data_IF_163220945005
#
_entry.id   IF_163220945005
#
_cell.length_a   1.000
_cell.length_b   1.000
_cell.length_c   1.000
_cell.angle_alpha   90.00
_cell.angle_beta   90.00
_cell.angle_gamma   90.00
#
_symmetry.space_group_name_H-M   'P 1'
#
loop_
_entity.id
_entity.type
_entity.pdbx_description
1 polymer ?
#
# COMPACT_ATOMS: atom_id res chain seq x y z
N UNK A 1 -28.32 1.48 6.90
CA UNK A 1 -27.44 0.91 5.71
C UNK A 1 -26.77 0.44 5.57
N UNK A 2 -27.04 -0.85 4.33
CA UNK A 2 -26.23 -1.57 4.28
C UNK A 2 -25.00 -1.42 3.66
N UNK A 3 -23.88 -1.09 4.42
CA UNK A 3 -22.51 -0.76 3.82
C UNK A 3 -21.94 -1.27 3.01
N UNK A 4 -22.10 -1.37 1.74
CA UNK A 4 -21.22 -1.61 0.94
C UNK A 4 -20.10 -2.66 1.33
N UNK A 5 -19.37 -3.36 1.85
CA UNK A 5 -18.03 -4.32 1.88
C UNK A 5 -17.41 -3.39 0.96
N UNK A 6 -16.50 -3.09 1.04
CA UNK A 6 -15.31 -2.68 -0.14
C UNK A 6 -14.53 -4.03 -0.52
N UNK A 7 -14.71 -4.36 -1.51
CA UNK A 7 -14.08 -5.65 -1.73
C UNK A 7 -12.68 -5.04 -2.43
N UNK A 8 -11.53 -4.80 -1.78
CA UNK A 8 -10.55 -4.89 -2.11
C UNK A 8 -9.85 -5.91 -2.67
N UNK A 9 -9.68 -5.92 -4.45
CA UNK A 9 -9.40 -6.95 -5.41
C UNK A 9 -8.10 -6.85 -5.44
N UNK A 10 -6.91 -7.52 -6.22
CA UNK A 10 -5.71 -7.34 -6.41
C UNK A 10 -5.20 -5.85 -6.93
N UNK A 11 -5.92 -5.48 -7.12
CA UNK A 11 -5.49 -4.10 -8.24
C UNK A 11 -5.58 -3.24 -7.12
N UNK A 12 -6.70 -2.88 -5.98
CA UNK A 12 -6.45 -1.99 -5.25
C UNK A 12 -5.47 -2.36 -4.07
N UNK A 13 -5.07 -3.52 -4.33
CA UNK A 13 -4.28 -4.20 -3.09
C UNK A 13 -2.23 -3.38 -3.74
N UNK A 14 -2.08 -3.58 -4.78
CA UNK A 14 -1.20 -2.94 -5.89
C UNK A 14 -1.20 -1.35 -5.67
N UNK A 15 -2.37 -0.64 -5.97
CA UNK A 15 -2.05 1.01 -5.74
C UNK A 15 -1.77 1.11 -4.40
N UNK A 16 -2.61 0.51 -2.99
CA UNK A 16 -2.19 0.41 -1.69
C UNK A 16 -1.10 0.80 -1.33
N UNK A 17 -0.44 -0.58 -2.02
CA UNK A 17 0.99 -0.80 -1.71
C UNK A 17 1.75 -0.11 -2.11
N UNK A 18 1.80 0.78 -3.31
CA UNK A 18 2.38 1.75 -4.03
C UNK A 18 2.16 3.04 -3.11
N UNK A 19 1.06 3.61 -2.84
CA UNK A 19 1.11 4.52 -2.49
C UNK A 19 1.68 4.39 -0.94
N UNK A 20 1.22 3.60 -0.24
CA UNK A 20 1.91 3.71 1.18
C UNK A 20 3.56 3.40 1.22
N UNK A 21 4.44 2.66 0.39
CA UNK A 21 5.98 2.44 -0.36
C UNK A 21 6.46 3.89 -0.09
N UNK A 22 5.56 4.73 -1.15
CA UNK A 22 6.10 6.04 -1.71
C UNK A 22 5.93 7.16 -0.38
N UNK A 23 4.72 6.73 0.65
CA UNK A 23 4.50 7.91 1.94
C UNK A 23 5.72 7.91 2.78
N UNK A 24 6.20 6.26 3.26
CA UNK A 24 6.87 5.65 3.98
C UNK A 24 7.82 6.16 3.67
N UNK A 25 8.78 6.49 2.32
CA UNK A 25 10.15 7.25 1.45
C UNK A 25 9.88 8.55 2.36
N UNK A 26 8.51 8.96 1.91
CA UNK A 26 8.49 10.47 2.47
C UNK A 26 8.56 10.97 3.80
N UNK A 27 8.37 10.06 3.91
CA UNK A 27 7.96 10.44 6.02
C UNK A 27 6.84 10.75 6.52
N UNK A 28 5.50 10.49 5.63
CA UNK A 28 4.41 10.97 5.39
C UNK A 28 3.13 10.31 5.49
N UNK A 29 3.23 8.88 6.15
CA UNK A 29 2.35 7.79 6.06
C UNK A 29 1.01 7.88 6.70
N UNK A 30 0.72 9.54 7.68
CA UNK A 30 -0.58 9.59 8.33
C UNK A 30 -1.59 9.13 7.42
N UNK A 31 -1.77 9.54 6.25
CA UNK A 31 -3.15 9.64 5.61
C UNK A 31 -3.94 8.16 5.04
N UNK A 32 -2.85 7.58 5.23
CA UNK A 32 -2.94 5.84 4.22
C UNK A 32 -3.48 4.83 5.60
N UNK A 33 -2.98 5.15 6.64
CA UNK A 33 -2.95 4.37 7.79
C UNK A 33 -4.22 3.65 8.03
N UNK A 34 -5.28 4.75 7.92
CA UNK A 34 -6.44 4.41 8.15
C UNK A 34 -8.03 3.62 6.76
N UNK A 35 -6.58 3.78 6.02
CA UNK A 35 -6.73 2.43 4.47
C UNK A 35 -6.28 1.25 4.66
N UNK A 36 -5.24 1.17 5.52
CA UNK A 36 -4.36 0.02 5.53
C UNK A 36 -5.23 -1.02 6.74
N UNK A 37 -5.99 -0.19 8.03
CA UNK A 37 -6.46 -0.87 8.74
C UNK A 37 -7.82 -2.06 8.08
N UNK A 38 -8.54 -1.02 7.12
CA UNK A 38 -9.56 -2.00 6.40
C UNK A 38 -9.14 -3.25 5.49
N UNK A 39 -7.75 -2.99 5.35
CA UNK A 39 -7.42 -4.45 4.24
C UNK A 39 -7.93 -5.55 4.81
N UNK A 40 -8.81 -6.66 4.44
CA UNK A 40 -8.96 -7.43 5.02
C UNK A 40 -7.49 -8.65 5.05
N UNK A 41 -8.11 -9.48 6.50
CA UNK A 41 -6.57 -9.77 6.59
C UNK A 41 -5.97 -10.99 6.01
N UNK A 42 -7.07 -11.72 5.11
CA UNK A 42 -6.15 -12.54 3.99
C UNK A 42 -5.52 -12.12 2.92
N UNK A 43 -5.85 -10.78 2.99
CA UNK A 43 -5.00 -10.10 1.90
C UNK A 43 -4.07 -9.23 2.14
N UNK A 44 -3.56 -8.86 3.91
CA UNK A 44 -2.39 -8.39 4.36
C UNK A 44 -0.91 -8.90 3.75
N UNK A 45 -1.01 -10.17 4.08
CA UNK A 45 0.23 -10.80 3.52
C UNK A 45 0.35 -10.42 2.03
N UNK A 46 -0.74 -10.75 1.19
CA UNK A 46 0.01 -10.18 -0.12
C UNK A 46 0.30 -8.14 -0.34
N UNK A 47 -0.66 -7.91 0.24
CA UNK A 47 -0.60 -6.28 0.47
C UNK A 47 1.22 -6.23 0.61
N UNK A 48 1.69 -6.45 2.07
CA UNK A 48 3.06 -6.19 3.08
C UNK A 48 3.94 -6.74 1.95
N UNK A 49 4.10 -7.82 0.92
CA UNK A 49 4.92 -7.98 -0.15
C UNK A 49 4.81 -7.49 -1.21
N UNK A 50 3.70 -6.88 -1.74
CA UNK A 50 3.57 -5.69 -2.52
C UNK A 50 4.92 -4.13 -2.55
N UNK A 51 4.08 -4.27 -0.68
CA UNK A 51 4.84 -2.62 0.22
C UNK A 51 6.21 -2.98 -0.20
N UNK A 52 6.70 -4.08 -0.02
CA UNK A 52 8.72 -4.37 -0.11
C UNK A 52 9.27 -4.59 -1.00
N UNK A 53 8.09 -4.69 -2.25
CA UNK A 53 8.42 -4.62 -4.02
C UNK A 53 8.80 -3.37 -4.15
N UNK A 54 7.43 -2.48 -3.99
CA UNK A 54 7.41 -0.99 -4.15
C UNK A 54 8.61 -0.37 -3.21
N UNK A 55 9.07 -0.06 -2.23
CA UNK A 55 9.96 -0.06 -1.10
C UNK A 55 11.50 0.10 -2.25
N UNK A 56 11.64 -1.36 -2.45
CA UNK A 56 12.65 -1.73 -3.29
C UNK A 56 13.18 -0.70 -4.74
N UNK A 57 11.52 -0.66 -5.12
CA UNK A 57 11.78 0.13 -6.62
C UNK A 57 11.91 1.29 -6.45
N UNK A 58 11.17 1.87 -5.24
CA UNK A 58 11.82 3.57 -5.47
C UNK A 58 12.85 3.80 -4.85
N UNK A 59 13.57 3.03 -3.85
CA UNK A 59 14.61 3.52 -3.14
C UNK A 59 15.63 3.26 -4.44
N UNK A 60 15.83 2.40 -5.65
CA UNK A 60 16.74 2.53 -6.71
C UNK A 60 16.53 3.44 -7.65
N UNK A 61 15.12 4.18 -7.68
CA UNK A 61 15.16 5.24 -8.30
C UNK A 61 16.13 6.76 -7.66
N UNK A 62 16.70 6.84 -6.49
CA UNK A 62 17.51 7.52 -6.15
C UNK A 62 18.78 8.33 -6.53
N UNK A 63 18.97 7.12 -7.22
CA UNK A 63 20.79 7.27 -8.26
C UNK A 63 20.23 7.12 -9.59
N UNK A 64 19.50 7.98 -10.09
CA UNK A 64 19.31 8.25 -11.66
C UNK A 64 18.91 9.87 -12.14
N UNK A 65 20.82 10.50 -11.96
CA UNK A 65 20.37 11.92 -12.33
C UNK A 65 19.08 12.99 -13.16
#
# INVERSE_FOLDING_TARGET
MDGESFNFDNTDIEFLASMYASAKLSANTSPIMHIIVSIPRDKKKHFYNRVKHYLNLYSDKKDTP
#
